data_IF_154066625891
#
_entry.id   IF_154066625891
#
_cell.length_a   1.000
_cell.length_b   1.000
_cell.length_c   1.000
_cell.angle_alpha   90.00
_cell.angle_beta   90.00
_cell.angle_gamma   90.00
#
_symmetry.space_group_name_H-M   'P 1'
#
loop_
_entity.id
_entity.type
_entity.pdbx_description
1 polymer ?
#
# COMPACT_ATOMS: atom_id res chain seq x y z
N UNK A 1 -2.42 -11.15 23.67
CA UNK A 1 -2.77 -9.84 22.66
C UNK A 1 -2.11 -9.61 21.61
N UNK A 2 -3.04 -9.59 20.46
CA UNK A 2 -2.19 -9.00 18.93
C UNK A 2 -1.64 -7.78 18.82
N UNK A 3 -0.60 -7.56 17.91
CA UNK A 3 0.35 -6.63 17.43
C UNK A 3 -0.50 -5.65 16.13
N UNK A 4 -0.85 -4.80 15.96
CA UNK A 4 -0.73 -3.94 14.66
C UNK A 4 -0.21 -2.68 14.67
N UNK A 5 0.04 -2.39 13.59
CA UNK A 5 0.86 -1.12 13.14
C UNK A 5 0.45 -0.34 12.00
N UNK A 6 0.55 0.44 11.84
CA UNK A 6 0.44 1.01 10.18
C UNK A 6 2.13 0.82 9.40
N UNK A 7 1.68 0.65 8.86
CA UNK A 7 2.40 -0.20 7.67
C UNK A 7 3.12 0.96 6.44
N UNK A 8 1.87 1.36 5.72
CA UNK A 8 2.16 2.33 4.33
C UNK A 8 1.03 3.10 4.04
N UNK A 9 1.26 3.84 2.64
CA UNK A 9 0.04 4.43 2.31
C UNK A 9 0.14 3.80 0.24
N UNK A 10 -0.45 3.65 0.09
CA UNK A 10 -0.65 2.95 -1.44
C UNK A 10 -1.51 3.69 -2.35
N UNK A 11 -0.47 4.45 -3.14
CA UNK A 11 -1.51 5.26 -4.43
C UNK A 11 -2.09 4.21 -5.54
N UNK A 12 -3.23 4.05 -5.99
CA UNK A 12 -3.73 3.11 -6.47
C UNK A 12 -3.85 3.70 -7.64
N UNK A 13 -2.89 3.38 -8.94
CA UNK A 13 -3.48 4.68 -9.99
C UNK A 13 -3.72 3.45 -11.10
N UNK A 14 -4.78 3.94 -11.77
CA UNK A 14 -5.65 3.01 -12.63
C UNK A 14 -4.70 3.49 -14.32
N UNK A 15 -3.97 3.09 -14.69
CA UNK A 15 -2.93 3.01 -15.54
C UNK A 15 -2.25 1.69 -16.47
N UNK A 16 -1.61 1.96 -17.63
CA UNK A 16 -0.89 0.95 -18.24
C UNK A 16 0.55 1.04 -18.38
N UNK A 17 0.74 2.46 -17.65
CA UNK A 17 1.71 2.85 -17.26
C UNK A 17 2.72 3.38 -15.65
N UNK A 18 3.00 2.29 -15.06
CA UNK A 18 3.19 2.21 -14.15
C UNK A 18 4.81 3.04 -13.52
N UNK A 19 5.14 3.35 -14.60
CA UNK A 19 6.44 3.80 -14.48
C UNK A 19 6.29 5.48 -14.91
N UNK A 20 5.53 5.83 -15.74
CA UNK A 20 5.14 7.41 -15.32
C UNK A 20 4.25 7.61 -14.48
N UNK A 21 3.35 6.38 -13.40
CA UNK A 21 2.82 6.92 -12.22
C UNK A 21 3.78 7.31 -11.01
N UNK A 22 4.65 6.24 -11.39
CA UNK A 22 5.65 6.37 -10.50
C UNK A 22 6.12 7.49 -10.68
N UNK A 23 6.29 8.01 -11.62
CA UNK A 23 7.87 9.16 -11.93
C UNK A 23 6.98 10.25 -11.48
N UNK A 24 5.68 10.76 -12.02
CA UNK A 24 4.96 11.38 -11.58
C UNK A 24 4.60 11.24 -9.99
N UNK A 25 4.43 10.26 -8.90
CA UNK A 25 4.72 10.77 -7.83
C UNK A 25 5.92 11.40 -7.34
N UNK A 26 6.90 10.17 -7.55
CA UNK A 26 8.39 10.72 -7.28
C UNK A 26 8.45 12.08 -7.05
N UNK A 27 8.15 12.71 -8.42
CA UNK A 27 8.35 14.29 -8.46
C UNK A 27 7.81 15.11 -7.63
N UNK A 28 6.27 14.60 -7.50
CA UNK A 28 5.15 15.45 -7.07
C UNK A 28 5.95 15.33 -5.38
N UNK A 29 6.41 14.44 -5.14
CA UNK A 29 6.75 14.17 -3.53
C UNK A 29 7.94 14.38 -3.10
N UNK A 30 8.65 14.60 -4.01
CA UNK A 30 10.33 14.22 -3.90
C UNK A 30 11.01 13.60 -3.18
N UNK A 31 10.90 12.39 -3.44
CA UNK A 31 10.81 11.42 -3.34
C UNK A 31 11.46 10.28 -4.25
N UNK A 32 12.45 9.43 -4.31
CA UNK A 32 12.91 8.76 -5.08
C UNK A 32 12.33 7.63 -5.66
N UNK A 33 11.61 7.17 -6.63
CA UNK A 33 11.23 5.71 -7.35
C UNK A 33 12.55 4.94 -6.94
N UNK A 34 11.76 3.86 -6.20
CA UNK A 34 13.06 2.43 -6.24
C UNK A 34 12.05 0.99 -6.67
N UNK A 35 12.89 -0.07 -6.64
CA UNK A 35 12.64 -1.47 -7.29
C UNK A 35 12.71 -2.22 -6.02
N UNK A 36 11.26 -2.40 -5.39
CA UNK A 36 11.61 -3.35 -4.15
C UNK A 36 11.82 -4.78 -4.62
N UNK A 37 12.91 -5.42 -4.65
CA UNK A 37 13.05 -7.06 -5.25
C UNK A 37 11.67 -7.80 -4.30
N UNK A 38 11.56 -7.29 -3.33
CA UNK A 38 10.86 -8.27 -2.49
C UNK A 38 9.05 -8.28 -3.27
N UNK A 39 8.89 -7.33 -4.12
CA UNK A 39 7.46 -6.86 -4.70
C UNK A 39 7.45 -7.23 -5.93
N UNK A 40 6.46 -7.58 -6.06
CA UNK A 40 6.09 -7.28 -7.75
C UNK A 40 6.22 -6.09 -8.65
N UNK A 41 6.98 -6.58 -9.24
CA UNK A 41 7.53 -5.02 -10.17
C UNK A 41 6.65 -4.73 -11.15
N UNK A 42 5.60 -5.76 -11.65
CA UNK A 42 4.87 -5.59 -12.73
C UNK A 42 3.47 -4.77 -12.01
N UNK A 43 3.49 -4.64 -11.04
CA UNK A 43 2.63 -3.94 -10.19
C UNK A 43 2.83 -2.48 -9.50
N UNK A 44 3.89 -2.90 -8.77
CA UNK A 44 4.25 -1.86 -8.15
C UNK A 44 5.80 -1.10 -8.23
N UNK A 45 5.51 0.36 -7.35
CA UNK A 45 6.89 0.72 -7.49
C UNK A 45 6.98 1.60 -6.08
N UNK A 46 7.75 1.16 -5.10
CA UNK A 46 8.32 1.99 -4.51
C UNK A 46 8.54 2.92 -4.21
N UNK A 47 7.90 4.60 -3.41
CA UNK A 47 9.27 5.42 -3.38
C UNK A 47 9.73 6.01 -1.92
N UNK A 48 11.32 5.93 -2.30
CA UNK A 48 12.08 6.01 -0.90
C UNK A 48 11.68 6.99 -0.17
N UNK A 49 11.26 6.54 1.46
CA UNK A 49 11.11 7.28 2.99
C UNK A 49 12.14 7.10 3.67
N UNK A 50 12.40 7.75 4.33
CA UNK A 50 12.95 7.74 5.52
C UNK A 50 13.15 6.15 6.36
N UNK A 51 13.94 5.48 6.86
CA UNK A 51 14.15 4.35 7.58
C UNK A 51 12.82 3.95 8.70
N UNK A 52 12.83 5.36 9.01
CA UNK A 52 11.55 5.43 10.37
C UNK A 52 10.09 5.65 10.03
N UNK A 53 10.11 5.72 8.71
CA UNK A 53 8.68 6.08 7.85
C UNK A 53 7.97 4.96 6.98
N UNK A 54 6.63 4.97 7.35
CA UNK A 54 5.92 4.11 6.45
C UNK A 54 6.34 4.07 5.18
N UNK A 55 5.76 2.92 4.30
CA UNK A 55 6.55 3.11 3.10
C UNK A 55 5.16 3.82 2.29
N UNK A 56 5.96 4.36 1.40
CA UNK A 56 4.77 4.87 0.02
C UNK A 56 4.92 3.83 -1.28
N UNK A 57 3.77 3.53 -1.88
CA UNK A 57 4.01 2.56 -3.06
C UNK A 57 3.34 3.23 -4.14
N UNK A 58 3.41 3.17 -5.15
CA UNK A 58 2.79 3.42 -6.55
C UNK A 58 2.00 1.80 -7.15
N UNK A 59 1.09 1.79 -7.29
CA UNK A 59 0.47 0.92 -7.18
C UNK A 59 -0.71 0.70 -8.75
N UNK A 60 -0.09 -0.25 -9.69
CA UNK A 60 -0.94 -0.39 -11.12
C UNK A 60 -2.29 -0.91 -10.46
N UNK A 61 -3.36 -0.73 -10.86
CA UNK A 61 -4.38 -0.94 -10.54
C UNK A 61 -5.76 -1.04 -11.69
N UNK A 62 -6.73 -1.51 -11.98
CA UNK A 62 -7.90 -1.62 -12.86
C UNK A 62 -9.12 -0.71 -12.94
N UNK A 63 -9.32 -0.76 -11.57
CA UNK A 63 -10.37 0.13 -10.38
C UNK A 63 -9.89 1.28 -10.85
N UNK A 64 -10.79 2.57 -10.18
CA UNK A 64 -10.81 3.64 -10.10
C UNK A 64 -9.60 3.97 -9.30
N UNK A 65 -8.81 5.06 -9.69
CA UNK A 65 -7.44 5.85 -8.92
C UNK A 65 -8.62 6.00 -7.69
N UNK A 66 -7.39 5.35 -6.56
CA UNK A 66 -7.33 6.11 -4.72
C UNK A 66 -6.10 5.98 -4.69
N UNK A 67 -6.49 6.69 -2.66
CA UNK A 67 -5.27 5.78 -1.94
C UNK A 67 -6.23 5.27 -1.12
N UNK A 68 -5.08 3.81 -0.49
CA UNK A 68 -5.23 3.19 0.63
C UNK A 68 -4.71 3.12 1.65
N UNK A 69 -4.35 2.70 2.90
CA UNK A 69 -3.86 2.37 4.18
C UNK A 69 -3.70 1.44 4.03
N UNK A 70 -2.42 0.51 4.78
CA UNK A 70 -2.04 -0.72 4.95
C UNK A 70 -1.58 -0.91 6.74
N UNK A 71 -2.25 -1.67 7.13
CA UNK A 71 -2.15 -2.10 8.34
C UNK A 71 -1.50 -3.24 8.50
N UNK A 72 -0.56 -3.51 8.96
CA UNK A 72 0.91 -4.60 9.59
C UNK A 72 0.53 -5.52 10.37
N UNK A 73 -0.01 -6.76 10.91
CA UNK A 73 -0.47 -7.16 12.11
C UNK A 73 0.12 -8.68 12.38
N UNK A 74 0.09 -9.61 13.53
CA UNK A 74 0.51 -10.62 13.95
C UNK A 74 -0.65 -11.48 13.96
N UNK A 75 -1.90 -11.08 13.76
CA UNK A 75 -2.87 -11.94 13.83
C UNK A 75 -4.05 -11.23 12.92
N UNK A 76 -4.26 -11.57 11.76
CA UNK A 76 -5.19 -10.88 10.57
C UNK A 76 -6.81 -10.96 11.36
N UNK A 77 -7.01 -12.17 11.72
CA UNK A 77 -8.61 -12.23 12.46
C UNK A 77 -8.93 -11.27 13.17
N UNK A 78 -7.89 -11.43 14.53
CA UNK A 78 -7.69 -10.75 15.59
C UNK A 78 -7.84 -9.01 15.18
N UNK A 79 -7.14 -8.66 14.08
CA UNK A 79 -6.82 -7.20 13.72
C UNK A 79 -8.79 -6.76 12.99
N UNK A 80 -9.14 -7.69 12.09
CA UNK A 80 -10.46 -7.24 11.63
C UNK A 80 -11.41 -7.27 12.40
N UNK A 81 -11.44 -8.11 13.62
CA UNK A 81 -12.59 -8.03 14.93
C UNK A 81 -12.34 -6.66 15.06
N UNK A 82 -11.08 -6.49 16.12
CA UNK A 82 -10.68 -5.02 16.26
C UNK A 82 -11.34 -4.00 15.92
N UNK A 83 -11.12 -3.73 14.04
CA UNK A 83 -11.22 -2.86 13.29
C UNK A 83 -13.24 -2.44 13.37
N UNK A 84 -13.91 -4.26 12.97
CA UNK A 84 -14.81 -4.10 13.25
C UNK A 84 -15.87 -3.34 14.19
N UNK A 85 -15.68 -3.92 15.45
CA UNK A 85 -15.85 -3.01 16.58
C UNK A 85 -15.98 -1.83 16.51
N UNK A 86 -14.60 -0.93 16.07
CA UNK A 86 -14.57 0.51 15.47
C UNK A 86 -15.62 1.10 14.56
N UNK A 87 -16.44 0.07 13.92
CA UNK A 87 -17.55 0.41 12.71
C UNK A 87 -16.62 0.22 11.58
N UNK A 88 -15.48 -0.55 11.26
CA UNK A 88 -15.21 -1.23 9.89
C UNK A 88 -16.30 -2.20 9.62
N UNK A 89 -15.86 -2.35 8.22
CA UNK A 89 -16.74 -3.20 7.62
C UNK A 89 -15.97 -4.43 6.47
N UNK A 90 -15.77 -5.81 6.41
CA UNK A 90 -14.98 -6.39 5.75
C UNK A 90 -15.77 -6.17 4.72
N UNK A 91 -14.63 -6.13 3.57
CA UNK A 91 -15.24 -5.69 1.98
C UNK A 91 -14.61 -7.39 0.98
N UNK A 92 -13.10 -7.54 1.82
CA UNK A 92 -12.68 -8.67 1.16
C UNK A 92 -11.70 -9.27 1.74
N UNK A 93 -11.58 -10.36 1.11
CA UNK A 93 -10.42 -11.50 2.00
C UNK A 93 -9.00 -12.04 0.64
N UNK A 94 -8.22 -11.38 0.77
CA UNK A 94 -7.05 -11.61 -0.65
C UNK A 94 -5.90 -12.54 -0.11
N UNK A 95 -5.75 -13.87 -0.68
CA UNK A 95 -4.99 -14.52 0.04
C UNK A 95 -3.55 -14.42 -0.27
N UNK A 96 -2.93 -13.91 -1.41
CA UNK A 96 -1.51 -13.29 -1.96
C UNK A 96 -1.99 -12.35 -2.69
N UNK A 97 -0.99 -11.53 -2.55
CA UNK A 97 -0.19 -10.28 -3.16
C UNK A 97 0.71 -10.60 -4.43
#
# INVERSE_FOLDING_TARGET
>A
MHKSRFAGLIIDCRTDDLDGAAAFWSEALGMKAITDPRSDHTRYRRLETGEDQPDIEVQKVDHASRVHLDIETDDVAAEVRRLEKLGAKAVANVHSW
#
